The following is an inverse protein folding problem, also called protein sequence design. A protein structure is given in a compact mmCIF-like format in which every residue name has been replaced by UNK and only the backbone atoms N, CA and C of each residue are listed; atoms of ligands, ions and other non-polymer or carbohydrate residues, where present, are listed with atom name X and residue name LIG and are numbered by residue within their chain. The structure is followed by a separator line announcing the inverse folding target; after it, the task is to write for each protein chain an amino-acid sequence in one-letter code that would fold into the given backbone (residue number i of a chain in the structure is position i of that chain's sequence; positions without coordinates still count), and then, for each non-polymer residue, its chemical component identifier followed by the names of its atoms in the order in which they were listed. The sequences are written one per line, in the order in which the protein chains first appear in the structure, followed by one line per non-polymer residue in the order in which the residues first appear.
data_IF_372715115346
#
_entry.id   IF_372715115346
#
_cell.length_a   1.000
_cell.length_b   1.000
_cell.length_c   1.000
_cell.angle_alpha   90.00
_cell.angle_beta   90.00
_cell.angle_gamma   90.00
#
_symmetry.space_group_name_H-M   'P 1'
#
loop_
_entity.id
_entity.type
_entity.pdbx_description
1 polymer ?
#
# COMPACT_ATOMS: atom_id res chain seq x y z
N UNK A 1 -24.52 -4.83 1.49
CA UNK A 1 -22.81 -4.28 1.76
C UNK A 1 -22.36 -4.16 1.09
N UNK A 2 -21.96 -3.49 -0.03
CA UNK A 2 -21.25 -3.65 -1.39
C UNK A 2 -19.71 -3.97 -0.90
N UNK A 3 -19.12 -4.83 -0.57
CA UNK A 3 -17.71 -5.24 -0.54
C UNK A 3 -16.86 -4.07 -0.89
N UNK A 4 -16.31 -3.52 -0.99
CA UNK A 4 -14.94 -2.49 -2.05
C UNK A 4 -13.79 -3.14 -1.84
N UNK A 5 -14.16 -3.87 -3.04
CA UNK A 5 -12.76 -4.79 -3.74
C UNK A 5 -11.51 -3.97 -4.10
N UNK A 6 -11.60 -2.19 -3.99
CA UNK A 6 -10.77 -1.74 -4.81
C UNK A 6 -10.74 -0.36 -3.39
N UNK A 7 -9.69 -0.02 -3.36
CA UNK A 7 -9.28 1.61 -2.67
C UNK A 7 -8.66 2.31 -3.10
N UNK A 8 -9.34 3.54 -3.47
CA UNK A 8 -8.05 4.73 -3.71
C UNK A 8 -6.74 5.01 -2.68
N UNK A 9 -6.20 5.69 -3.13
CA UNK A 9 -4.73 5.71 -2.70
C UNK A 9 -5.39 7.14 -1.29
N UNK A 10 -6.30 7.84 -1.48
CA UNK A 10 -6.60 8.24 -0.19
C UNK A 10 -6.96 7.60 0.95
N UNK A 11 -7.75 6.61 1.04
CA UNK A 11 -8.49 5.26 1.69
C UNK A 11 -7.87 4.93 1.94
N UNK A 12 -6.42 4.28 1.04
CA UNK A 12 -5.43 3.60 2.04
C UNK A 12 -4.99 4.22 2.84
N UNK A 13 -4.20 5.75 2.36
CA UNK A 13 -3.84 5.98 3.34
C UNK A 13 -4.51 6.57 4.56
N UNK A 14 -5.73 6.72 4.67
CA UNK A 14 -6.62 6.75 5.88
C UNK A 14 -6.55 5.49 6.73
N UNK A 15 -6.69 4.51 6.30
CA UNK A 15 -6.55 2.67 6.53
C UNK A 15 -5.10 2.93 7.53
N UNK A 16 -4.10 3.13 6.82
CA UNK A 16 -2.91 2.88 7.58
C UNK A 16 -2.51 3.99 8.25
N UNK A 17 -3.30 5.32 8.34
CA UNK A 17 -2.77 6.62 8.99
C UNK A 17 -1.58 7.07 8.46
N UNK A 18 -1.67 6.76 7.16
CA UNK A 18 -0.25 7.68 6.47
C UNK A 18 -0.30 8.64 5.61
N UNK A 19 0.95 9.05 5.17
CA UNK A 19 0.33 10.54 4.27
C UNK A 19 0.28 10.08 2.91
N UNK A 20 -0.74 10.39 1.91
CA UNK A 20 -0.43 9.43 0.66
C UNK A 20 0.57 10.26 -0.26
N UNK A 21 1.45 11.01 0.47
CA UNK A 21 3.13 11.28 0.00
C UNK A 21 3.81 10.08 -0.04
N UNK A 22 3.38 9.16 1.36
CA UNK A 22 4.59 7.93 1.51
C UNK A 22 3.92 6.72 0.84
N UNK A 23 2.84 7.02 0.00
CA UNK A 23 2.18 6.01 -0.96
C UNK A 23 3.07 6.35 -2.17
N UNK A 24 2.45 7.58 -2.95
CA UNK A 24 3.70 8.06 -3.91
C UNK A 24 4.88 7.60 -3.88
N UNK A 25 5.80 7.96 -2.32
CA UNK A 25 6.79 7.51 -2.46
C UNK A 25 7.31 6.25 -2.53
N UNK A 26 6.62 5.53 -2.63
CA UNK A 26 6.15 3.82 -2.58
C UNK A 26 6.02 3.55 -4.04
N UNK A 27 5.59 4.01 -4.49
CA UNK A 27 5.55 3.72 -5.76
C UNK A 27 6.47 3.95 -6.94
N UNK A 28 7.38 5.00 -6.79
CA UNK A 28 8.88 5.25 -6.95
C UNK A 28 9.82 4.61 -6.63
N UNK A 29 9.81 3.85 -5.05
CA UNK A 29 10.62 3.34 -5.18
C UNK A 29 10.30 1.75 -4.56
N UNK A 30 9.14 1.42 -5.57
CA UNK A 30 8.62 -0.14 -5.92
C UNK A 30 8.05 -0.75 -4.55
N UNK A 31 8.40 -0.16 -3.57
CA UNK A 31 7.98 -0.72 -2.42
C UNK A 31 7.15 -1.08 -1.32
N UNK A 32 5.83 -0.90 -2.15
CA UNK A 32 4.35 -0.83 -1.87
C UNK A 32 3.47 -1.89 -2.27
N UNK A 33 2.08 -1.83 -1.96
CA UNK A 33 0.94 -2.89 -2.03
C UNK A 33 0.81 -2.59 -3.90
N UNK A 34 0.64 -3.70 -4.99
CA UNK A 34 0.28 -3.80 -5.98
C UNK A 34 -0.91 -2.73 -6.06
N UNK A 35 -0.67 -1.37 -7.87
CA UNK A 35 -1.48 -0.81 -7.80
C UNK A 35 -2.35 -0.94 -9.26
N UNK A 36 -3.20 -0.91 -9.02
CA UNK A 36 -4.18 -1.22 -10.63
C UNK A 36 -4.45 0.47 -11.13
N UNK A 37 -4.10 0.55 -12.39
CA UNK A 37 -4.41 2.04 -13.20
C UNK A 37 -5.77 1.78 -13.56
N UNK A 38 -6.82 2.16 -13.64
CA UNK A 38 -8.11 2.29 -13.90
C UNK A 38 -8.81 3.76 -14.83
N UNK A 39 -9.00 3.74 -15.60
CA UNK A 39 -9.43 5.20 -16.04
C UNK A 39 -8.49 6.30 -15.30
N UNK A 40 -6.94 6.43 -15.60
CA UNK A 40 -6.24 7.39 -15.17
C UNK A 40 -6.08 7.53 -13.22
N UNK A 41 -6.96 6.37 -12.86
CA UNK A 41 -6.86 6.63 -11.55
C UNK A 41 -6.33 5.08 -11.19
N UNK A 42 -5.12 5.72 -9.80
CA UNK A 42 -4.57 4.47 -8.75
C UNK A 42 -5.69 4.02 -7.93
N UNK A 43 -5.24 2.30 -8.02
CA UNK A 43 -6.45 1.97 -6.93
C UNK A 43 -5.45 1.04 -6.73
N UNK A 44 -5.90 0.32 -5.11
CA UNK A 44 -5.53 -0.64 -4.54
C UNK A 44 -6.31 -1.79 -4.15
N UNK A 45 -5.92 -3.16 -4.51
CA UNK A 45 -7.32 -4.23 -4.38
C UNK A 45 -7.27 -4.56 -3.02
N UNK A 46 -8.25 -4.52 -2.12
CA UNK A 46 -8.10 -5.16 -0.76
C UNK A 46 -7.35 -6.38 -0.67
N UNK A 47 -7.25 -7.52 -1.27
CA UNK A 47 -6.22 -8.31 -1.69
C UNK A 47 -4.94 -8.03 -1.74
N UNK A 48 -4.69 -7.52 -2.48
CA UNK A 48 -3.01 -7.10 -2.74
C UNK A 48 -2.47 -6.29 -1.81
N UNK A 49 -3.31 -5.40 -0.82
CA UNK A 49 -3.21 -5.28 0.55
C UNK A 49 -2.78 -5.83 1.67
N UNK A 50 -4.00 -7.03 1.90
CA UNK A 50 -3.53 -7.76 2.88
C UNK A 50 -2.70 -8.74 2.63
N UNK A 51 -1.98 -9.34 1.66
CA UNK A 51 -1.16 -10.08 0.98
C UNK A 51 0.22 -8.84 0.94
N UNK A 52 0.27 -8.17 1.11
CA UNK A 52 1.39 -6.99 1.93
C UNK A 52 1.39 -6.74 2.83
N UNK A 53 0.42 -6.83 3.61
CA UNK A 53 0.53 -6.91 5.67
C UNK A 53 0.78 -8.13 5.93
N UNK A 54 0.38 -8.95 4.84
CA UNK A 54 0.78 -10.48 5.79
C UNK A 54 2.74 -10.65 5.30
N UNK A 55 2.50 -10.04 4.29
CA UNK A 55 3.90 -10.18 3.60
C UNK A 55 5.05 -9.54 4.84
N UNK A 56 4.57 -8.41 5.15
CA UNK A 56 5.33 -7.53 6.24
C UNK A 56 5.20 -7.56 7.44
N UNK A 57 4.84 -8.40 8.27
CA UNK A 57 4.00 -8.98 9.28
C UNK A 57 4.86 -10.31 10.36
N UNK A 58 6.09 -9.50 10.42
CA UNK A 58 7.17 -10.53 11.09
C UNK A 58 7.04 -10.19 12.50
N UNK A 59 6.33 -10.95 13.21
CA UNK A 59 6.13 -11.69 15.17
C UNK A 59 8.32 -11.32 14.93
N UNK A 60 8.59 -10.38 15.36
CA UNK A 60 9.60 -10.25 16.15
C UNK A 60 10.25 -8.75 16.11
N UNK A 61 10.34 -7.96 16.59
CA UNK A 61 11.57 -7.07 17.36
C UNK A 61 11.26 -5.94 15.69
N UNK A 62 11.57 -4.78 16.34
CA UNK A 62 12.56 -3.41 15.88
C UNK A 62 13.20 -3.66 14.44
N UNK A 63 12.62 -3.57 13.19
CA UNK A 63 13.73 -2.26 12.73
C UNK A 63 12.53 -1.79 11.30
N UNK A 64 13.52 -0.82 11.00
CA UNK A 64 13.36 0.14 9.87
C UNK A 64 12.84 -0.38 8.30
N UNK A 65 12.05 0.70 7.87
CA UNK A 65 10.87 0.35 7.03
C UNK A 65 12.08 1.00 5.78
N UNK A 66 12.77 0.22 5.44
CA UNK A 66 13.86 0.36 3.80
C UNK A 66 13.35 0.71 2.92
N UNK A 67 13.69 1.70 1.92
CA UNK A 67 13.22 1.91 0.66
C UNK A 67 14.44 2.35 0.37
N UNK A 68 15.91 1.52 -0.05
CA UNK A 68 16.71 1.36 -0.97
C UNK A 68 16.78 0.31 -2.23
N UNK A 69 16.56 1.02 -3.22
CA UNK A 69 17.59 -0.19 -4.74
C UNK A 69 17.23 1.54 -5.72
N UNK A 70 18.57 1.70 -6.49
CA UNK A 70 19.85 1.32 -6.35
C UNK A 70 20.88 2.70 -6.68
#
# INVERSE_FOLDING_TARGET
MSAQLFLNQTELSRRWKISPRTLERWRWLGNGPRYHKIGGRVVYRISDIEEFENGRSFTSTMDEQQGGKK
#
